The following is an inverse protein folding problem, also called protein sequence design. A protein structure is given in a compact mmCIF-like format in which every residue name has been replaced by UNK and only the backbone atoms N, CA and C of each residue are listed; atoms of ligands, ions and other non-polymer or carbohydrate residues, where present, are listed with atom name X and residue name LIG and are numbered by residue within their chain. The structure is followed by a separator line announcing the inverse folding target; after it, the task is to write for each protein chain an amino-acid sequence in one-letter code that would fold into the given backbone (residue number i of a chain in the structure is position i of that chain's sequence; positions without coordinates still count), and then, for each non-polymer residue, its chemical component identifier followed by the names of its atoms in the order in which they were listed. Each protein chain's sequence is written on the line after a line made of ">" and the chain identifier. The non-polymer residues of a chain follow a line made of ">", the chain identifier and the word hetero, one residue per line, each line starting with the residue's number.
data_IF_509874584943
#
_entry.id   IF_509874584943
#
_cell.length_a   1.000
_cell.length_b   1.000
_cell.length_c   1.000
_cell.angle_alpha   90.00
_cell.angle_beta   90.00
_cell.angle_gamma   90.00
#
_symmetry.space_group_name_H-M   'P 1'
#
loop_
_entity.id
_entity.type
_entity.pdbx_description
1 polymer ?
#
# COMPACT_ATOMS: atom_id res chain seq x y z
N UNK A 1 6.61 17.20 11.11
CA UNK A 1 5.24 17.41 10.25
C UNK A 1 4.95 15.88 9.97
N UNK A 2 3.26 15.52 10.35
CA UNK A 2 2.95 14.23 9.57
C UNK A 2 2.96 14.25 8.25
N UNK A 3 3.25 13.35 7.46
CA UNK A 3 2.97 12.96 6.21
C UNK A 3 1.81 12.26 6.02
N UNK A 4 0.68 13.41 6.11
CA UNK A 4 -1.05 12.56 5.61
C UNK A 4 -0.71 11.57 4.31
N UNK A 5 -1.28 10.22 4.97
CA UNK A 5 -1.51 9.54 3.76
C UNK A 5 -2.44 9.79 2.83
N UNK A 6 -2.17 9.97 1.69
CA UNK A 6 -3.46 9.95 0.61
C UNK A 6 -3.70 8.89 -0.39
N UNK A 7 -5.47 8.68 0.05
CA UNK A 7 -5.61 7.49 -0.18
C UNK A 7 -5.41 7.23 -1.87
N UNK A 8 -5.63 5.81 -1.94
CA UNK A 8 -5.72 5.54 -3.33
C UNK A 8 -6.63 6.25 -4.64
N UNK A 9 -7.82 6.18 -3.84
CA UNK A 9 -8.87 6.63 -5.10
C UNK A 9 -8.67 8.21 -5.34
N UNK A 10 -7.76 8.87 -4.01
CA UNK A 10 -7.75 10.96 -4.94
C UNK A 10 -6.16 10.67 -5.72
N UNK A 11 -5.16 9.30 -5.33
CA UNK A 11 -4.28 9.30 -6.33
C UNK A 11 -4.55 9.23 -7.42
N UNK A 12 -5.63 8.13 -7.97
CA UNK A 12 -6.12 7.59 -9.36
C UNK A 12 -7.12 8.42 -9.64
N UNK A 13 -8.05 9.39 -8.99
CA UNK A 13 -8.82 10.23 -9.78
C UNK A 13 -7.32 11.36 -10.33
N UNK A 14 -6.81 11.85 -9.81
CA UNK A 14 -6.02 12.84 -10.12
C UNK A 14 -4.59 12.04 -11.13
N UNK A 15 -4.15 10.90 -11.36
CA UNK A 15 -3.74 10.26 -12.18
C UNK A 15 -4.88 10.38 -13.24
N UNK A 16 -5.95 9.98 -13.17
CA UNK A 16 -6.94 10.02 -14.44
C UNK A 16 -6.98 11.62 -15.02
N UNK A 17 -6.69 12.51 -14.42
CA UNK A 17 -7.04 13.96 -14.66
C UNK A 17 -5.79 14.53 -15.15
N UNK A 18 -4.93 13.78 -14.84
CA UNK A 18 -3.62 14.23 -15.38
C UNK A 18 -3.27 13.47 -16.90
N UNK A 19 -3.44 12.32 -17.57
CA UNK A 19 -3.62 11.44 -18.35
C UNK A 19 -4.59 11.81 -18.83
N UNK A 20 -5.69 12.35 -18.65
CA UNK A 20 -6.88 13.03 -19.69
C UNK A 20 -6.04 14.52 -20.16
N UNK A 21 -5.84 15.19 -19.35
CA UNK A 21 -5.02 16.85 -19.80
C UNK A 21 -4.15 16.23 -20.85
N UNK A 22 -3.21 15.55 -20.52
CA UNK A 22 -1.46 14.90 -21.52
C UNK A 22 -2.08 14.70 -23.37
N UNK A 23 -3.01 14.80 -23.39
CA UNK A 23 -3.67 14.20 -24.44
C UNK A 23 -2.83 12.62 -25.01
N UNK A 24 -2.35 12.25 -24.20
CA UNK A 24 -1.28 10.91 -24.82
C UNK A 24 -2.36 9.95 -25.21
N UNK A 25 -1.35 8.91 -26.64
CA UNK A 25 -1.92 8.07 -27.00
C UNK A 25 -1.40 6.81 -25.79
N UNK A 26 -2.18 5.74 -26.52
CA UNK A 26 -1.30 4.49 -25.85
C UNK A 26 0.25 4.28 -25.67
N UNK A 27 0.68 4.23 -27.58
CA UNK A 27 1.84 4.09 -27.69
C UNK A 27 2.65 5.04 -26.90
N UNK A 28 2.45 6.60 -26.64
CA UNK A 28 3.08 7.61 -26.14
C UNK A 28 3.20 6.93 -24.71
N UNK A 29 2.33 6.75 -24.01
CA UNK A 29 2.62 6.87 -22.40
C UNK A 29 2.57 5.46 -22.61
N UNK A 30 3.07 4.53 -23.13
CA UNK A 30 3.70 3.22 -23.21
C UNK A 30 5.30 3.34 -23.00
N UNK A 31 5.69 4.10 -23.92
CA UNK A 31 7.28 4.83 -23.86
C UNK A 31 7.94 5.53 -22.79
N UNK A 32 7.12 6.50 -22.98
CA UNK A 32 7.36 7.68 -22.03
C UNK A 32 7.55 7.04 -20.51
N UNK A 33 6.97 6.10 -20.07
CA UNK A 33 6.54 5.87 -19.05
C UNK A 33 6.56 4.52 -18.30
N UNK A 34 7.61 3.88 -19.33
CA UNK A 34 8.01 2.52 -19.61
C UNK A 34 7.02 1.38 -19.33
N UNK A 35 5.87 1.58 -19.46
CA UNK A 35 5.28 0.58 -19.13
C UNK A 35 4.40 -0.29 -20.51
N UNK A 36 4.52 -1.48 -20.38
CA UNK A 36 3.13 -2.33 -21.54
C UNK A 36 2.39 -1.50 -22.24
N UNK A 37 2.20 -1.75 -23.19
CA UNK A 37 0.77 -1.01 -23.94
C UNK A 37 -0.70 -1.51 -24.12
N UNK A 38 -0.83 -2.27 -23.00
CA UNK A 38 -2.09 -3.12 -22.86
C UNK A 38 -2.22 -2.72 -20.74
N UNK A 39 -1.19 -2.32 -20.27
CA UNK A 39 -1.38 -1.55 -19.34
C UNK A 39 -1.53 -0.18 -19.53
N UNK A 40 -0.72 0.73 -20.44
CA UNK A 40 -1.20 2.22 -21.01
C UNK A 40 -2.68 2.11 -21.56
N UNK A 41 -3.30 1.44 -22.42
CA UNK A 41 -4.24 1.18 -22.59
C UNK A 41 -5.34 1.04 -21.79
N UNK A 42 -5.39 0.40 -20.53
CA UNK A 42 -6.10 0.34 -19.03
C UNK A 42 -6.17 1.43 -18.04
N UNK A 43 -4.88 1.98 -18.39
CA UNK A 43 -4.75 3.40 -17.50
C UNK A 43 -5.59 4.40 -18.10
N UNK A 44 -5.60 4.98 -19.34
CA UNK A 44 -5.81 5.97 -20.29
C UNK A 44 -7.57 5.83 -20.16
N UNK A 45 -7.95 4.11 -20.22
CA UNK A 45 -9.64 4.07 -20.30
C UNK A 45 -10.05 4.17 -19.04
N UNK A 46 -9.43 4.49 -17.81
CA UNK A 46 -9.83 4.55 -16.41
C UNK A 46 -10.07 3.77 -16.07
N UNK A 47 -9.65 2.48 -15.78
CA UNK A 47 -9.77 0.72 -15.29
C UNK A 47 -8.50 1.04 -13.74
N UNK A 48 -8.12 2.20 -13.66
CA UNK A 48 -7.00 2.08 -12.26
C UNK A 48 -7.61 1.67 -11.05
N UNK A 49 -8.40 0.85 -11.01
CA UNK A 49 -8.88 0.39 -9.39
C UNK A 49 -7.81 -0.03 -8.58
N UNK A 50 -6.82 -0.66 -9.03
CA UNK A 50 -5.66 -1.25 -8.25
C UNK A 50 -4.06 -0.51 -8.38
N UNK A 51 -3.35 -0.02 -7.17
CA UNK A 51 -2.42 0.06 -7.14
C UNK A 51 -1.13 -0.82 -8.07
N UNK A 52 -1.02 -1.09 -8.98
CA UNK A 52 -0.58 -2.03 -9.42
C UNK A 52 1.15 -0.59 -10.29
N UNK A 53 2.26 -1.83 -9.67
CA UNK A 53 3.67 -1.50 -10.69
C UNK A 53 3.28 -0.31 -11.40
N UNK A 54 2.53 -0.59 -13.27
CA UNK A 54 2.37 0.00 -13.96
C UNK A 54 1.63 1.42 -13.71
N UNK A 55 0.66 1.12 -12.82
CA UNK A 55 -0.51 2.73 -12.21
C UNK A 55 1.13 3.78 -11.11
N UNK A 56 1.67 3.13 -10.64
CA UNK A 56 3.31 3.54 -9.71
C UNK A 56 3.94 4.37 -11.05
N UNK A 57 4.24 3.48 -11.76
CA UNK A 57 5.27 4.05 -13.17
C UNK A 57 4.95 4.99 -13.38
N UNK A 58 3.30 5.39 -13.82
CA UNK A 58 2.72 6.01 -14.65
C UNK A 58 2.54 7.45 -14.05
N UNK A 59 2.32 7.23 -11.83
CA UNK A 59 2.27 8.31 -11.37
C UNK A 59 3.78 9.20 -11.19
N UNK A 60 4.79 8.43 -11.05
CA UNK A 60 6.08 8.69 -11.28
C UNK A 60 6.17 9.51 -11.92
N UNK A 61 6.45 9.37 -13.47
CA UNK A 61 6.12 9.89 -14.92
C UNK A 61 5.96 11.08 -14.61
N UNK A 62 4.21 11.24 -14.02
CA UNK A 62 3.43 12.83 -14.13
C UNK A 62 3.97 13.66 -12.52
N UNK A 63 4.76 12.93 -12.07
CA UNK A 63 5.15 13.34 -10.57
C UNK A 63 4.37 13.36 -9.11
N UNK A 64 3.13 12.50 -9.65
CA UNK A 64 2.17 12.67 -8.75
C UNK A 64 2.39 11.71 -7.28
N UNK A 65 2.67 12.01 -6.21
CA UNK A 65 3.24 11.59 -4.81
C UNK A 65 2.64 10.05 -4.88
N UNK A 66 3.08 9.35 -4.66
CA UNK A 66 2.79 7.99 -4.59
C UNK A 66 3.10 7.37 -3.37
N UNK A 67 3.71 8.18 -2.50
CA UNK A 67 4.30 7.43 -1.04
C UNK A 67 3.21 7.55 -0.25
N UNK A 68 2.50 6.33 -0.50
CA UNK A 68 1.79 5.84 0.82
C UNK A 68 3.42 5.13 1.61
N UNK A 69 3.72 5.40 2.86
CA UNK A 69 4.55 4.48 3.67
C UNK A 69 3.92 3.48 3.55
N UNK A 70 4.46 2.61 3.11
CA UNK A 70 4.32 0.95 3.27
C UNK A 70 3.86 0.32 4.38
N UNK A 71 3.59 0.99 5.33
CA UNK A 71 3.32 0.19 6.29
C UNK A 71 1.66 0.83 6.82
N UNK A 72 0.53 0.37 6.19
CA UNK A 72 -0.83 -0.01 6.53
C UNK A 72 -1.12 -1.44 6.90
N UNK A 73 -0.03 -2.65 7.28
CA UNK A 73 0.27 -3.74 8.00
C UNK A 73 0.93 -3.85 8.98
N UNK A 74 1.85 -3.15 9.44
CA UNK A 74 2.30 -3.14 11.09
C UNK A 74 1.76 -2.29 11.87
N UNK A 75 0.84 -2.68 13.16
CA UNK A 75 1.88 -2.16 14.29
C UNK A 75 3.29 -2.34 14.09
N UNK A 76 4.07 -1.38 14.28
CA UNK A 76 5.28 -1.43 13.98
C UNK A 76 6.20 -2.49 14.32
N UNK A 77 7.41 -3.35 14.08
CA UNK A 77 7.82 -4.46 15.28
C UNK A 77 7.92 -3.84 16.77
N UNK A 78 8.67 -2.47 16.36
CA UNK A 78 8.52 -1.32 17.70
C UNK A 78 7.59 -1.61 18.82
N UNK A 79 6.29 -1.35 17.56
CA UNK A 79 4.84 -1.53 18.64
C UNK A 79 4.80 -3.12 19.20
N UNK A 80 4.83 -3.63 18.58
CA UNK A 80 4.60 -5.27 19.11
C UNK A 80 5.59 -5.57 20.05
N UNK A 81 6.94 -5.26 20.22
CA UNK A 81 7.78 -5.17 21.25
C UNK A 81 7.70 -4.46 22.23
N UNK A 82 7.48 -3.51 22.28
CA UNK A 82 6.89 -2.66 23.47
C UNK A 82 5.70 -3.14 23.92
N UNK A 83 4.65 -3.60 23.45
CA UNK A 83 3.88 -4.22 24.11
C UNK A 83 3.90 -5.53 24.86
N UNK A 84 5.22 -6.37 24.35
CA UNK A 84 5.37 -7.43 24.61
C UNK A 84 6.82 -7.15 26.10
N UNK A 85 7.72 -6.03 25.54
CA UNK A 85 8.10 -5.68 26.84
C UNK A 85 7.21 -5.43 28.03
N UNK A 86 6.82 -4.60 27.73
CA UNK A 86 5.51 -4.03 28.94
C UNK A 86 4.73 -5.02 29.54
N UNK A 87 4.54 -6.12 28.88
CA UNK A 87 3.70 -6.76 29.65
C UNK A 87 4.40 -7.99 30.19
N UNK A 88 5.69 -8.40 29.61
CA UNK A 88 6.63 -9.46 30.10
C UNK A 88 7.10 -8.94 31.73
N UNK A 89 7.20 -9.82 32.61
CA UNK A 89 7.52 -10.00 34.03
C UNK A 89 9.18 -10.22 33.98
N UNK A 90 9.64 -10.48 33.00
CA UNK A 90 11.09 -10.98 33.09
C UNK A 90 11.02 -12.62 33.39
N UNK A 91 9.90 -13.22 33.58
CA UNK A 91 10.02 -14.63 33.94
C UNK A 91 10.38 -15.61 32.56
N UNK A 92 11.02 -16.75 32.50
CA UNK A 92 10.58 -17.72 31.55
C UNK A 92 9.26 -18.33 31.59
N UNK A 93 9.20 -18.66 32.20
CA UNK A 93 7.22 -19.03 32.43
C UNK A 93 6.54 -18.37 31.66
N UNK A 94 6.44 -17.07 32.04
CA UNK A 94 5.92 -16.26 31.28
C UNK A 94 5.99 -15.31 29.81
N UNK A 95 7.22 -16.02 29.19
CA UNK A 95 8.08 -15.97 28.19
C UNK A 95 6.92 -16.76 27.54
N UNK A 96 7.12 -18.44 27.75
CA UNK A 96 6.43 -19.53 27.69
C UNK A 96 4.93 -19.01 26.88
N UNK A 97 4.48 -18.97 28.45
CA UNK A 97 3.30 -18.60 27.98
C UNK A 97 3.03 -17.37 26.47
N UNK A 98 3.38 -16.51 26.61
CA UNK A 98 3.41 -15.63 25.30
C UNK A 98 3.74 -16.09 23.87
N UNK A 99 4.70 -17.07 23.91
CA UNK A 99 5.00 -17.72 22.88
C UNK A 99 4.17 -18.77 22.41
N UNK A 100 3.32 -19.66 23.09
CA UNK A 100 2.02 -20.64 23.14
C UNK A 100 1.09 -19.72 22.57
N UNK A 101 0.71 -18.75 23.13
CA UNK A 101 -0.50 -17.78 22.61
C UNK A 101 -0.42 -17.61 21.26
N UNK A 102 1.02 -17.02 20.84
CA UNK A 102 1.21 -15.89 19.28
C UNK A 102 0.63 -17.86 18.29
N UNK A 103 1.58 -18.55 18.72
CA UNK A 103 1.37 -19.92 17.92
C UNK A 103 -0.28 -20.79 18.32
N UNK A 104 -0.91 -20.39 19.17
CA UNK A 104 -2.36 -20.87 19.01
C UNK A 104 -3.38 -19.99 18.42
N UNK A 105 -2.61 -18.20 18.10
CA UNK A 105 -3.36 -17.67 17.21
C UNK A 105 -3.35 -17.74 15.86
N UNK A 106 -2.04 -18.62 15.71
CA UNK A 106 -1.42 -18.54 14.81
C UNK A 106 -2.52 -18.96 13.43
N UNK A 107 -3.14 -19.76 13.61
CA UNK A 107 -4.60 -20.85 12.98
C UNK A 107 -5.70 -19.65 12.40
N UNK A 108 -5.50 -18.54 13.36
CA UNK A 108 -7.09 -17.77 12.90
C UNK A 108 -6.22 -16.81 11.92
N UNK A 109 -7.26 -16.59 10.65
CA UNK A 109 -6.62 -15.46 9.83
C UNK A 109 -7.87 -14.34 10.29
N UNK A 110 -7.19 -13.01 10.54
CA UNK A 110 -8.18 -12.02 10.87
C UNK A 110 -8.46 -11.28 9.62
N UNK A 111 -9.82 -11.37 9.18
CA UNK A 111 -10.19 -10.60 7.80
C UNK A 111 -10.26 -9.15 8.05
N UNK A 112 -9.08 -8.99 7.58
CA UNK A 112 -8.85 -7.41 7.07
C UNK A 112 -10.44 -6.96 7.10
N UNK A 113 -10.24 -5.47 8.49
CA UNK A 113 -11.35 -4.72 8.85
C UNK A 113 -11.53 -3.62 7.54
N UNK A 114 -12.79 -3.94 6.71
CA UNK A 114 -13.08 -2.75 5.40
C UNK A 114 -14.40 -2.22 6.45
N UNK A 115 -13.63 -1.09 6.81
CA UNK A 115 -14.60 -0.05 7.41
C UNK A 115 -15.91 0.39 6.40
N UNK A 116 -16.56 0.31 6.39
CA UNK A 116 -18.29 0.83 5.42
C UNK A 116 -18.00 2.39 6.07
#
# INVERSE_FOLDING_TARGET
>A
MQKLQRPWIDISTELQHKVQESGFTYKKLSEEAEIDYFAARRIINGRVKNRTEAAIAVCTYFKIETKCPDKMQSRSAKEILSAVADAWDGTEDHARLLVKLIEGTARFKVEAYSKK
#
